data_IF_632406501945
#
_entry.id   IF_632406501945
#
_cell.length_a   1.000
_cell.length_b   1.000
_cell.length_c   1.000
_cell.angle_alpha   90.00
_cell.angle_beta   90.00
_cell.angle_gamma   90.00
#
_symmetry.space_group_name_H-M   'P 1'
#
loop_
_entity.id
_entity.type
_entity.pdbx_description
1 polymer ?
#
# COMPACT_ATOMS: atom_id res chain seq x y z
N UNK A 1 19.00 -6.75 -1.19
CA UNK A 1 19.70 -6.04 -2.71
C UNK A 1 19.92 -4.88 -2.04
N UNK A 2 21.02 -4.67 -2.62
CA UNK A 2 22.13 -2.95 -1.64
C UNK A 2 22.20 -2.38 -3.43
N UNK A 3 21.86 -1.23 -3.65
CA UNK A 3 22.19 -0.20 -4.74
C UNK A 3 22.76 0.89 -4.05
N UNK A 4 23.80 1.09 -4.50
CA UNK A 4 25.00 2.70 -4.07
C UNK A 4 24.89 2.86 -3.04
N UNK A 5 24.96 1.89 -2.14
CA UNK A 5 25.54 1.82 -0.72
C UNK A 5 23.55 2.02 -0.05
N UNK A 6 22.82 1.72 -0.65
CA UNK A 6 21.39 1.56 0.35
C UNK A 6 20.75 0.20 -0.28
N UNK A 7 20.55 -0.26 0.90
CA UNK A 7 19.08 -1.26 0.55
C UNK A 7 17.76 -1.23 -0.36
N UNK A 8 17.27 -2.21 -1.09
CA UNK A 8 16.04 -1.85 -1.39
C UNK A 8 15.05 -2.77 -1.46
N UNK A 9 13.96 -2.38 -1.00
CA UNK A 9 12.56 -2.46 -0.85
C UNK A 9 11.70 -2.17 -1.95
N UNK A 10 11.42 -3.70 -2.63
CA UNK A 10 10.49 -3.24 -3.92
C UNK A 10 8.23 -4.01 -2.86
N UNK A 11 7.86 -2.98 -3.34
CA UNK A 11 6.06 -3.20 -2.95
C UNK A 11 5.37 -2.75 -4.32
N UNK A 12 4.17 -4.01 -3.70
CA UNK A 12 3.31 -3.85 -4.70
C UNK A 12 1.86 -3.30 -3.51
N UNK A 13 0.96 -2.37 -4.13
CA UNK A 13 -0.24 -1.98 -3.79
C UNK A 13 -1.35 -1.87 -4.78
N UNK A 14 -2.98 -1.67 -4.30
CA UNK A 14 -4.13 -2.06 -4.96
C UNK A 14 -4.69 -1.22 -4.90
N UNK A 15 -5.06 -0.26 -5.84
CA UNK A 15 -6.11 0.91 -5.79
C UNK A 15 -7.60 0.28 -6.36
N UNK A 16 -8.32 -0.02 -5.22
CA UNK A 16 -9.50 -0.41 -5.47
C UNK A 16 -10.70 1.00 -5.50
N UNK A 17 -11.56 1.68 -6.42
CA UNK A 17 -12.11 2.90 -6.42
C UNK A 17 -13.31 1.94 -6.54
N UNK A 18 -14.71 2.03 -6.14
CA UNK A 18 -16.31 1.10 -6.49
C UNK A 18 -16.80 2.77 -7.27
N UNK A 19 -17.95 2.25 -7.34
CA UNK A 19 -18.67 3.08 -8.56
C UNK A 19 -19.72 4.26 -7.81
N UNK A 20 -19.29 3.88 -6.59
CA UNK A 20 -20.14 5.33 -5.43
C UNK A 20 -18.62 6.52 -5.25
N UNK A 21 -17.97 6.58 -5.72
CA UNK A 21 -16.86 7.03 -5.56
C UNK A 21 -16.10 7.23 -3.98
N UNK A 22 -15.88 5.75 -4.09
CA UNK A 22 -14.94 5.41 -2.96
C UNK A 22 -13.82 4.82 -3.17
N UNK A 23 -12.61 4.58 -2.44
CA UNK A 23 -11.50 4.03 -2.37
C UNK A 23 -10.97 3.10 -0.89
N UNK A 24 -10.59 2.04 -1.62
CA UNK A 24 -10.45 0.97 -0.54
C UNK A 24 -9.34 1.60 0.24
N UNK A 25 -9.08 1.73 1.70
CA UNK A 25 -7.81 2.19 2.45
C UNK A 25 -8.06 1.48 3.89
N UNK A 26 -6.56 1.10 4.11
CA UNK A 26 -6.35 0.27 5.42
C UNK A 26 -5.83 1.19 6.24
N UNK A 27 -6.30 0.95 7.53
CA UNK A 27 -5.71 1.81 8.54
C UNK A 27 -4.13 1.02 9.11
N UNK A 28 -3.04 1.84 8.66
CA UNK A 28 -1.61 1.43 8.99
C UNK A 28 -1.52 1.47 10.48
N UNK A 29 -0.66 0.93 11.46
CA UNK A 29 -0.40 0.77 12.74
C UNK A 29 0.71 0.88 13.10
N UNK A 30 1.89 1.09 11.82
CA UNK A 30 3.23 0.42 12.23
C UNK A 30 3.99 1.74 12.52
N UNK A 31 3.21 3.04 12.20
CA UNK A 31 3.95 4.51 12.49
C UNK A 31 3.92 4.88 13.72
N UNK A 32 4.07 6.04 14.40
CA UNK A 32 4.14 7.20 15.37
C UNK A 32 2.20 7.39 16.02
N UNK A 33 1.56 7.10 14.65
CA UNK A 33 -0.01 7.30 15.28
C UNK A 33 -0.78 6.79 13.88
N UNK A 34 -1.93 5.68 14.00
CA UNK A 34 -2.70 4.97 13.10
C UNK A 34 -2.82 6.16 11.88
N UNK A 35 -2.56 6.01 10.48
CA UNK A 35 -3.01 6.23 9.33
C UNK A 35 -3.60 5.65 7.97
N UNK A 36 -4.06 6.33 7.38
CA UNK A 36 -4.77 5.09 6.00
C UNK A 36 -3.62 5.24 5.21
N UNK A 37 -3.72 4.39 4.18
CA UNK A 37 -2.89 3.88 3.27
C UNK A 37 -3.74 2.80 2.36
N UNK A 38 -2.88 2.59 1.37
CA UNK A 38 -3.44 2.11 0.16
C UNK A 38 -2.79 1.14 0.32
N UNK A 39 -3.88 -0.25 0.74
CA UNK A 39 -3.82 -1.77 0.73
C UNK A 39 -2.53 -2.30 -0.14
N UNK A 40 -1.70 -2.74 0.22
CA UNK A 40 -0.23 -2.94 -0.29
C UNK A 40 0.69 -3.17 0.93
N UNK A 41 2.08 -3.86 0.20
CA UNK A 41 2.97 -4.12 0.97
C UNK A 41 4.17 -4.60 0.18
N UNK A 42 5.47 -4.73 1.19
CA UNK A 42 6.84 -5.32 0.61
C UNK A 42 6.61 -6.42 0.13
N UNK A 43 6.90 -6.64 -1.35
CA UNK A 43 7.29 -8.15 -1.38
C UNK A 43 8.10 -8.82 -0.97
N UNK A 44 7.74 -10.18 -0.57
CA UNK A 44 8.74 -11.14 -0.03
C UNK A 44 9.64 -11.49 -0.97
N UNK A 45 10.67 -12.57 -0.54
CA UNK A 45 11.72 -13.22 -1.75
C UNK A 45 11.42 -14.14 -2.93
N UNK A 46 11.57 -13.47 -3.93
CA UNK A 46 10.93 -14.32 -5.29
C UNK A 46 9.57 -13.93 -5.31
N UNK A 47 9.23 -13.13 -4.58
CA UNK A 47 7.49 -12.63 -4.99
C UNK A 47 7.67 -11.19 -6.05
N UNK A 48 6.81 -11.44 -6.78
CA UNK A 48 7.32 -9.88 -7.71
C UNK A 48 6.04 -8.73 -6.85
N UNK A 49 6.07 -7.79 -7.50
CA UNK A 49 5.53 -6.71 -6.98
C UNK A 49 3.52 -6.58 -7.01
N UNK A 50 3.63 -7.51 -8.15
CA UNK A 50 1.75 -7.47 -8.54
C UNK A 50 1.30 -9.29 -7.99
N UNK A 51 2.29 -10.21 -7.26
CA UNK A 51 2.00 -10.93 -6.48
C UNK A 51 1.99 -10.47 -5.10
N UNK A 52 2.75 -9.26 -4.46
CA UNK A 52 3.05 -8.97 -3.02
C UNK A 52 1.41 -7.95 -3.49
N UNK A 53 0.77 -7.40 -4.56
CA UNK A 53 -0.45 -6.54 -4.06
C UNK A 53 -1.23 -7.04 -3.65
N UNK A 54 -1.58 -8.23 -4.57
CA UNK A 54 -2.20 -9.24 -4.86
C UNK A 54 -2.38 -10.08 -3.30
N UNK A 55 -1.68 -10.52 -2.75
CA UNK A 55 -1.67 -11.12 -1.67
C UNK A 55 -1.99 -10.27 0.09
N UNK A 56 -1.42 -9.29 -0.17
CA UNK A 56 -0.93 -8.20 0.61
C UNK A 56 -2.46 -7.30 0.89
N UNK A 57 -3.39 -6.89 -0.46
CA UNK A 57 -4.79 -6.91 -0.64
C UNK A 57 -6.00 -7.62 0.28
N UNK A 58 -5.39 -9.42 -0.05
CA UNK A 58 -5.99 -10.09 0.84
C UNK A 58 -5.73 -10.31 2.10
N UNK A 59 -4.51 -10.15 2.99
CA UNK A 59 -4.15 -9.76 4.01
C UNK A 59 -4.86 -8.52 4.49
N UNK A 60 -4.87 -7.32 4.16
CA UNK A 60 -5.33 -6.26 4.95
C UNK A 60 -6.94 -5.90 4.88
N UNK A 61 -7.55 -6.57 3.54
CA UNK A 61 -9.38 -5.96 3.29
C UNK A 61 -9.85 -7.47 3.34
N UNK A 62 -9.76 -8.39 2.92
CA UNK A 62 -10.01 -9.67 2.66
C UNK A 62 -10.57 -9.73 1.18
N UNK A 63 -10.41 -9.16 0.68
CA UNK A 63 -10.75 -8.88 -1.20
C UNK A 63 -10.18 -9.87 -1.68
N UNK A 64 -10.53 -10.91 -2.45
CA UNK A 64 -9.37 -11.29 -4.10
C UNK A 64 -9.54 -10.32 -4.43
N UNK A 65 -8.48 -10.03 -5.51
CA UNK A 65 -8.37 -8.71 -6.28
C UNK A 65 -7.72 -9.88 -7.59
N UNK A 66 -8.03 -8.67 -8.62
CA UNK A 66 -6.99 -9.15 -10.14
C UNK A 66 -6.83 -7.97 -10.35
N UNK A 67 -5.51 -7.70 -11.16
CA UNK A 67 -4.78 -6.48 -11.23
C UNK A 67 -5.09 -6.12 -12.89
N UNK A 68 -5.80 -4.82 -12.81
CA UNK A 68 -6.10 -4.15 -14.35
C UNK A 68 -5.12 -4.11 -15.22
N UNK A 69 -4.28 -2.74 -13.60
CA UNK A 69 -3.08 -2.47 -15.04
C UNK A 69 -2.14 -1.62 -14.10
N UNK A 70 -0.91 -1.54 -14.30
CA UNK A 70 -0.03 -0.45 -13.38
C UNK A 70 -0.32 0.81 -13.63
N UNK A 71 -0.68 1.60 -12.62
CA UNK A 71 -0.98 2.69 -12.74
C UNK A 71 0.36 3.96 -12.73
N UNK A 72 1.76 3.48 -12.19
CA UNK A 72 2.86 3.89 -11.80
C UNK A 72 3.24 3.40 -10.25
N UNK A 73 4.85 4.27 -10.31
CA UNK A 73 5.53 3.88 -9.23
C UNK A 73 6.01 5.08 -8.66
N UNK A 74 6.26 4.92 -7.23
CA UNK A 74 6.76 6.04 -6.62
C UNK A 74 7.61 5.55 -6.02
N UNK A 75 9.14 6.27 -5.28
CA UNK A 75 10.15 5.84 -4.69
C UNK A 75 10.59 6.63 -3.69
N UNK A 76 10.66 6.71 -2.51
CA UNK A 76 11.22 7.39 -1.48
C UNK A 76 12.40 6.46 -0.80
N UNK A 77 13.16 7.47 0.04
CA UNK A 77 14.06 6.95 0.64
C UNK A 77 14.25 7.26 1.87
N UNK A 78 14.55 5.79 2.71
CA UNK A 78 14.66 5.98 4.34
C UNK A 78 16.28 6.22 4.51
N UNK A 79 16.56 6.98 5.71
CA UNK A 79 17.82 7.50 6.20
C UNK A 79 18.41 6.65 7.04
N UNK A 80 19.49 6.33 7.47
CA UNK A 80 20.21 5.47 7.99
C UNK A 80 19.34 5.84 9.84
N UNK A 81 19.31 5.20 10.57
CA UNK A 81 18.75 5.45 11.87
C UNK A 81 17.45 6.06 11.59
N UNK A 82 16.33 5.82 10.48
CA UNK A 82 14.69 6.19 10.28
C UNK A 82 14.10 5.44 10.28
N UNK A 83 14.82 3.78 9.99
CA UNK A 83 13.81 2.55 9.58
C UNK A 83 13.12 2.04 10.39
N UNK A 84 12.15 1.41 10.13
CA UNK A 84 11.61 0.73 11.64
C UNK A 84 11.71 -0.45 11.72
N UNK A 85 12.70 -1.14 11.06
CA UNK A 85 14.01 -2.46 11.07
C UNK A 85 14.57 -2.18 12.07
N UNK A 86 15.61 -0.73 12.36
CA UNK A 86 16.76 -0.59 12.66
C UNK A 86 17.70 -0.61 12.15
N UNK A 87 17.92 -0.86 10.77
CA UNK A 87 18.93 -1.43 10.02
C UNK A 87 19.98 0.02 10.04
N UNK A 88 20.74 -0.07 9.89
CA UNK A 88 21.87 1.75 9.72
C UNK A 88 22.14 1.99 8.44
N UNK A 89 21.76 1.45 7.51
CA UNK A 89 21.62 1.60 5.83
C UNK A 89 20.61 2.63 5.51
N UNK A 90 20.58 3.38 4.80
CA UNK A 90 19.47 3.95 3.99
C UNK A 90 19.04 2.77 2.97
N UNK A 91 17.43 3.26 3.11
CA UNK A 91 16.52 2.15 2.00
C UNK A 91 16.04 3.28 1.16
N UNK A 92 16.15 2.47 0.01
CA UNK A 92 15.51 2.90 -1.42
C UNK A 92 14.55 2.18 -1.55
N UNK A 93 12.98 2.72 -1.36
CA UNK A 93 11.79 1.81 -1.18
C UNK A 93 10.91 2.54 -2.65
N UNK A 94 10.48 0.93 -3.43
CA UNK A 94 10.18 1.25 -4.92
C UNK A 94 8.70 0.68 -4.60
N UNK A 95 7.66 1.66 -4.75
CA UNK A 95 6.27 1.17 -4.49
C UNK A 95 5.35 0.83 -5.93
N UNK A 96 5.09 0.15 -6.49
CA UNK A 96 4.38 0.45 -7.57
C UNK A 96 2.75 0.03 -7.40
N UNK A 97 2.18 0.67 -8.18
CA UNK A 97 0.72 1.17 -7.64
C UNK A 97 -0.30 0.32 -8.62
N UNK A 98 -0.60 -0.43 -8.75
CA UNK A 98 -1.70 -1.17 -9.66
C UNK A 98 -3.20 -0.67 -9.38
N UNK A 99 -3.62 -0.67 -10.27
CA UNK A 99 -5.54 -0.45 -10.81
C UNK A 99 -5.75 -2.17 -10.57
N UNK A 100 -6.58 -2.44 -9.56
CA UNK A 100 -7.17 -3.54 -8.79
C UNK A 100 -8.70 -3.53 -9.10
N UNK A 101 -9.50 -4.57 -9.25
CA UNK A 101 -11.18 -4.63 -9.46
C UNK A 101 -11.07 -6.55 -8.35
N UNK A 102 -12.12 -6.57 -7.33
CA UNK A 102 -12.64 -7.33 -6.60
C UNK A 102 -13.09 -8.45 -7.55
N UNK A 103 -12.06 -10.11 -7.22
CA UNK A 103 -13.15 -11.16 -8.22
C UNK A 103 -13.58 -11.84 -7.00
N UNK A 104 -13.11 -11.63 -5.73
CA UNK A 104 -14.05 -12.92 -4.55
C UNK A 104 -13.61 -12.03 -3.84
N UNK A 105 -14.06 -13.04 -2.63
CA UNK A 105 -13.26 -12.47 -1.02
C UNK A 105 -14.85 -11.81 -0.23
N UNK A 106 -14.21 -11.28 1.12
CA UNK A 106 -15.64 -9.94 1.37
C UNK A 106 -14.53 -9.31 2.56
N UNK A 107 -14.94 -8.02 2.73
CA UNK A 107 -14.23 -7.00 3.36
C UNK A 107 -14.03 -7.75 4.80
N UNK A 108 -13.13 -7.65 5.40
CA UNK A 108 -12.27 -8.26 6.40
C UNK A 108 -11.23 -7.51 7.21
N UNK A 109 -11.14 -7.19 8.15
CA UNK A 109 -9.90 -6.66 9.26
C UNK A 109 -8.73 -7.87 9.05
N UNK A 110 -7.42 -7.21 8.77
CA UNK A 110 -6.38 -8.08 9.56
C UNK A 110 -6.09 -8.34 11.04
N UNK A 111 -5.90 -9.33 11.11
CA UNK A 111 -5.52 -9.50 12.79
C UNK A 111 -4.33 -9.90 13.51
N UNK A 112 -3.37 -8.92 14.48
CA UNK A 112 -2.72 -8.99 14.66
C UNK A 112 -1.18 -8.34 13.48
N UNK A 113 -1.65 -8.29 12.10
CA UNK A 113 -0.63 -7.44 11.25
C UNK A 113 -0.51 -6.31 11.51
N UNK A 114 -0.30 -5.58 10.59
CA UNK A 114 0.30 -3.56 9.80
C UNK A 114 -0.45 -2.69 9.88
N UNK A 115 -1.95 -3.57 9.67
CA UNK A 115 -3.14 -2.94 9.59
C UNK A 115 -4.45 -3.06 10.82
N UNK A 116 -4.99 -1.99 11.36
CA UNK A 116 -5.98 -2.61 11.98
C UNK A 116 -7.51 -2.53 11.54
N UNK A 117 -7.57 -2.37 10.46
CA UNK A 117 -9.12 -1.70 9.99
C UNK A 117 -9.27 -1.55 8.23
N UNK A 118 -9.90 -2.06 7.61
CA UNK A 118 -9.96 -1.82 6.38
C UNK A 118 -11.26 -0.94 5.96
N UNK A 119 -11.42 0.05 5.36
CA UNK A 119 -12.83 0.76 4.90
C UNK A 119 -12.83 1.31 3.86
N UNK A 120 -14.09 1.36 3.04
CA UNK A 120 -14.48 1.81 2.11
C UNK A 120 -14.62 3.54 2.22
N UNK A 121 -13.53 4.55 1.96
CA UNK A 121 -13.80 6.00 2.24
C UNK A 121 -14.37 6.83 0.98
N UNK A 122 -15.11 7.74 0.64
CA UNK A 122 -15.10 8.28 0.00
C UNK A 122 -14.25 9.40 -0.27
N UNK A 123 -13.98 9.55 -2.00
CA UNK A 123 -13.08 10.49 -2.00
C UNK A 123 -13.07 11.68 -1.58
N UNK A 124 -14.14 12.25 -1.65
CA UNK A 124 -14.59 13.61 -1.16
C UNK A 124 -13.99 13.80 0.02
N UNK A 125 -13.92 12.47 1.18
CA UNK A 125 -13.14 12.85 2.61
C UNK A 125 -11.95 12.48 2.93
N UNK A 126 -11.21 12.11 2.02
CA UNK A 126 -10.03 11.77 1.54
C UNK A 126 -8.81 12.81 2.67
N UNK A 127 -9.29 13.93 1.83
CA UNK A 127 -8.44 15.30 2.51
C UNK A 127 -8.53 15.54 3.94
N UNK A 128 -9.90 15.16 4.60
CA UNK A 128 -9.69 15.22 6.11
C UNK A 128 -9.52 14.28 6.88
N UNK A 129 -8.95 13.14 6.58
CA UNK A 129 -8.40 11.85 7.50
C UNK A 129 -6.95 12.06 7.60
N UNK A 130 -6.38 11.34 8.52
CA UNK A 130 -5.22 11.13 8.91
C UNK A 130 -4.49 9.95 7.97
N UNK A 131 -3.38 10.34 7.28
CA UNK A 131 -3.56 9.14 6.36
C UNK A 131 -1.91 9.60 5.40
N UNK A 132 -1.21 8.68 4.80
CA UNK A 132 0.24 8.43 4.64
C UNK A 132 0.15 8.61 3.00
N UNK A 133 0.98 9.25 2.56
CA UNK A 133 1.13 10.42 1.44
C UNK A 133 0.96 9.78 0.40
N UNK A 134 1.00 8.06 0.26
CA UNK A 134 0.88 7.72 -0.99
C UNK A 134 -0.61 7.41 -1.48
N UNK A 135 -1.71 7.47 -0.20
CA UNK A 135 -2.57 7.74 -0.35
C UNK A 135 -3.09 9.05 -1.91
N UNK A 136 -2.52 9.99 -1.62
CA UNK A 136 -2.52 11.18 -2.45
C UNK A 136 -1.85 10.99 -3.67
N UNK A 137 -0.71 9.80 -3.54
CA UNK A 137 -0.33 9.74 -4.91
C UNK A 137 -1.04 9.00 -5.72
N UNK A 138 -1.58 7.74 -5.23
CA UNK A 138 -2.58 6.54 -5.43
C UNK A 138 -3.19 7.55 -6.35
N UNK A 139 -4.24 8.26 -5.76
CA UNK A 139 -5.88 9.09 -6.01
C UNK A 139 -5.09 10.06 -7.51
N UNK A 140 -4.32 10.37 -7.66
CA UNK A 140 -3.59 11.29 -8.41
C UNK A 140 -2.89 10.24 -9.86
N UNK A 141 -2.84 9.31 -9.43
CA UNK A 141 -2.17 8.52 -10.67
C UNK A 141 -3.52 7.59 -11.54
N UNK A 142 -4.52 7.57 -10.36
CA UNK A 142 -5.63 6.54 -11.02
C UNK A 142 -6.77 7.40 -11.66
N UNK A 143 -6.72 8.42 -11.10
CA UNK A 143 -7.77 9.92 -11.23
C UNK A 143 -6.66 11.06 -12.94
N UNK A 144 -5.17 11.09 -12.88
CA UNK A 144 -4.46 11.80 -13.20
C UNK A 144 -4.44 11.51 -14.86
#
# INVERSE_FOLDING_TARGET
>A
MTVDGHDTRVGGYGVLIDDADRILLALWNEGPTPAWTVPGGGAEPGESPEQAAVREVREETGYDVELVRLLGEDRFTVRAGERLDGVLRPLLAIRFVFEARIVGGNLTHEVGGTTDEAAWIPIADVAGIQRVDLVDTALRLARG
#
